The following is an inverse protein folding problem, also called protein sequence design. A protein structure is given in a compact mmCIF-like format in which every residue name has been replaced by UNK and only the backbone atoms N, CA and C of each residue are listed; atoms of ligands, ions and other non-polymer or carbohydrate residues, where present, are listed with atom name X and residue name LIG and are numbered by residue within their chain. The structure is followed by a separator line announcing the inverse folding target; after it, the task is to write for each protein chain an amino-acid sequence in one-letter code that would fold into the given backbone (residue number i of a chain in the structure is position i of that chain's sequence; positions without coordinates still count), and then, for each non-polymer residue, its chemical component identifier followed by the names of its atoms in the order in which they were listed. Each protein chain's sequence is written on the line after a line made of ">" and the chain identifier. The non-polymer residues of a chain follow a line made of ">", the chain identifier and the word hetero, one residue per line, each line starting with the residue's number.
data_IF_639692220437
#
_entry.id   IF_639692220437
#
_cell.length_a   1.000
_cell.length_b   1.000
_cell.length_c   1.000
_cell.angle_alpha   90.00
_cell.angle_beta   90.00
_cell.angle_gamma   90.00
#
_symmetry.space_group_name_H-M   'P 1'
#
loop_
_entity.id
_entity.type
_entity.pdbx_description
1 polymer ?
#
# COMPACT_ATOMS: atom_id res chain seq x y z
N UNK A 1 -86.52 84.32 1.55
CA UNK A 1 -85.41 83.19 1.35
C UNK A 1 -85.74 82.27 1.89
N UNK A 2 -85.86 80.81 1.43
CA UNK A 2 -86.47 79.75 1.92
C UNK A 2 -85.55 78.80 2.12
N UNK A 3 -85.40 78.69 3.71
CA UNK A 3 -84.62 77.87 4.32
C UNK A 3 -85.15 76.70 4.48
N UNK A 4 -84.57 75.55 3.25
CA UNK A 4 -85.28 74.36 3.22
C UNK A 4 -84.51 73.42 4.23
N UNK A 5 -85.58 73.48 5.49
CA UNK A 5 -85.00 72.59 6.68
C UNK A 5 -84.58 70.95 6.42
N UNK A 6 -85.51 70.66 5.53
CA UNK A 6 -85.51 68.76 5.51
C UNK A 6 -84.03 68.51 4.41
N UNK A 7 -84.04 69.75 3.52
CA UNK A 7 -82.49 69.48 2.98
C UNK A 7 -81.32 69.63 3.43
N UNK A 8 -81.20 70.61 5.16
CA UNK A 8 -79.98 70.41 5.70
C UNK A 8 -80.11 69.12 6.29
N UNK A 9 -81.06 68.98 7.10
CA UNK A 9 -81.11 67.86 8.15
C UNK A 9 -81.12 66.57 6.89
N UNK A 10 -81.07 66.10 5.67
CA UNK A 10 -80.89 64.71 5.19
C UNK A 10 -79.67 65.24 4.37
N UNK A 11 -78.82 66.25 4.26
CA UNK A 11 -77.84 66.04 4.37
C UNK A 11 -76.72 65.86 5.35
N UNK A 12 -77.06 66.59 7.00
CA UNK A 12 -75.83 66.15 8.02
C UNK A 12 -76.36 65.17 8.13
N UNK A 13 -77.50 63.97 8.08
CA UNK A 13 -77.36 62.29 8.43
C UNK A 13 -76.87 62.04 6.87
N UNK A 14 -77.66 62.01 5.79
CA UNK A 14 -76.23 61.63 4.66
C UNK A 14 -74.81 61.44 5.30
N UNK A 15 -74.56 62.98 5.70
CA UNK A 15 -72.65 62.96 5.99
C UNK A 15 -72.59 61.99 7.21
N UNK A 16 -73.40 62.17 8.01
CA UNK A 16 -72.88 60.98 9.32
C UNK A 16 -73.33 59.83 9.12
N UNK A 17 -73.88 58.94 7.96
CA UNK A 17 -73.48 58.07 8.11
C UNK A 17 -72.81 57.76 7.17
N UNK A 18 -72.56 58.53 6.03
CA UNK A 18 -70.90 57.94 5.30
C UNK A 18 -69.95 58.22 5.93
N UNK A 19 -69.93 59.08 6.71
CA UNK A 19 -68.74 59.05 7.89
C UNK A 19 -68.68 57.93 9.04
N UNK A 20 -69.61 57.43 9.42
CA UNK A 20 -69.93 56.10 10.16
C UNK A 20 -70.08 55.01 9.11
N UNK A 21 -70.28 54.88 7.96
CA UNK A 21 -69.95 53.53 7.09
C UNK A 21 -68.38 53.59 6.79
N UNK A 22 -67.75 54.68 6.76
CA UNK A 22 -66.17 54.45 6.70
C UNK A 22 -65.10 54.31 7.49
N UNK A 23 -65.96 54.59 8.66
CA UNK A 23 -64.90 54.33 9.85
C UNK A 23 -65.22 52.45 10.08
N UNK A 24 -66.30 52.29 10.03
CA UNK A 24 -67.14 50.62 10.02
C UNK A 24 -65.84 49.89 8.88
N UNK A 25 -66.11 50.38 7.55
CA UNK A 25 -64.80 50.00 6.40
C UNK A 25 -63.40 49.84 6.91
N UNK A 26 -62.90 50.73 7.39
CA UNK A 26 -61.55 51.29 7.66
C UNK A 26 -61.35 50.57 9.15
N UNK A 27 -62.20 49.92 9.79
CA UNK A 27 -61.86 48.92 11.03
C UNK A 27 -62.38 47.78 10.28
N UNK A 28 -62.81 47.55 9.26
CA UNK A 28 -62.84 45.62 8.88
C UNK A 28 -61.61 45.40 7.56
N UNK A 29 -61.39 46.30 7.83
CA UNK A 29 -60.10 46.30 6.55
C UNK A 29 -58.73 45.72 7.30
N UNK A 30 -59.03 46.17 8.80
CA UNK A 30 -57.55 45.96 9.61
C UNK A 30 -57.60 44.95 11.01
N UNK A 31 -58.98 44.23 10.97
CA UNK A 31 -59.26 43.35 12.17
C UNK A 31 -59.06 42.24 11.09
N UNK A 32 -57.96 41.64 11.19
CA UNK A 32 -57.26 40.31 11.24
C UNK A 32 -58.09 39.53 12.55
N UNK A 33 -59.39 38.80 12.04
CA UNK A 33 -60.22 38.24 13.13
C UNK A 33 -59.67 37.60 14.12
N UNK A 34 -59.45 37.46 15.16
CA UNK A 34 -59.01 36.43 15.96
C UNK A 34 -58.94 34.98 15.67
N UNK A 35 -60.42 34.65 15.01
CA UNK A 35 -60.42 33.15 14.26
C UNK A 35 -59.34 32.92 13.21
N UNK A 36 -58.91 34.28 12.20
CA UNK A 36 -58.19 34.12 11.17
C UNK A 36 -56.63 33.92 11.62
N UNK A 37 -56.67 34.80 12.70
CA UNK A 37 -54.76 34.46 13.44
C UNK A 37 -54.71 32.63 14.02
N UNK A 38 -55.80 32.32 14.68
CA UNK A 38 -55.63 31.40 15.10
C UNK A 38 -55.76 30.43 14.14
N UNK A 39 -56.34 30.09 12.69
CA UNK A 39 -56.33 29.11 11.60
C UNK A 39 -55.11 29.54 10.85
N UNK A 40 -54.30 30.46 10.74
CA UNK A 40 -52.87 31.00 10.85
C UNK A 40 -51.60 30.32 11.68
N UNK A 41 -52.27 30.67 13.28
CA UNK A 41 -51.50 29.53 14.14
C UNK A 41 -51.50 28.10 13.82
N UNK A 42 -52.73 27.56 13.69
CA UNK A 42 -53.20 26.08 13.25
C UNK A 42 -51.96 25.68 12.26
N UNK A 43 -52.30 26.78 10.81
CA UNK A 43 -51.48 26.23 9.89
C UNK A 43 -49.81 25.71 9.94
N UNK A 44 -49.67 27.25 10.76
CA UNK A 44 -48.01 26.94 11.15
C UNK A 44 -47.29 25.70 12.30
N UNK A 45 -48.63 25.25 12.73
CA UNK A 45 -48.45 24.46 13.82
C UNK A 45 -48.33 23.21 13.17
N UNK A 46 -49.27 22.91 12.28
CA UNK A 46 -48.87 21.76 11.68
C UNK A 46 -47.58 21.15 10.21
N UNK A 47 -47.32 22.68 10.12
CA UNK A 47 -46.48 23.04 8.93
C UNK A 47 -44.88 22.73 9.55
N UNK A 48 -44.74 23.26 10.86
CA UNK A 48 -43.51 22.61 11.90
C UNK A 48 -43.42 20.80 12.68
N UNK A 49 -45.17 20.26 12.57
CA UNK A 49 -45.22 19.19 13.03
C UNK A 49 -44.77 18.16 11.94
N UNK A 50 -44.91 18.56 11.04
CA UNK A 50 -44.51 18.01 9.54
C UNK A 50 -43.10 17.84 9.35
N UNK A 51 -42.92 19.02 9.49
CA UNK A 51 -40.83 19.21 9.52
C UNK A 51 -40.53 18.57 10.46
N UNK A 52 -40.88 18.46 11.50
CA UNK A 52 -40.53 17.36 12.70
C UNK A 52 -40.43 15.71 12.69
N UNK A 53 -41.89 15.66 12.19
CA UNK A 53 -41.62 14.32 11.74
C UNK A 53 -40.88 13.86 10.62
N UNK A 54 -40.50 15.08 9.48
CA UNK A 54 -39.43 14.35 8.48
C UNK A 54 -38.30 14.33 9.03
N UNK A 55 -37.76 15.39 9.97
CA UNK A 55 -36.51 15.08 10.78
C UNK A 55 -36.50 14.23 11.52
N UNK A 56 -37.63 13.40 12.33
CA UNK A 56 -37.90 12.62 12.80
C UNK A 56 -37.31 11.02 11.84
N UNK A 57 -38.21 10.93 11.48
CA UNK A 57 -37.52 9.90 9.77
C UNK A 57 -35.95 9.62 9.65
N UNK A 58 -35.71 10.75 9.03
CA UNK A 58 -34.27 11.28 8.35
C UNK A 58 -33.27 10.94 9.69
N UNK A 59 -33.22 11.26 11.28
CA UNK A 59 -32.63 11.43 12.09
C UNK A 59 -32.84 9.72 12.38
N UNK A 60 -34.04 8.39 12.04
CA UNK A 60 -33.88 7.25 12.09
C UNK A 60 -32.94 6.73 11.24
N UNK A 61 -33.72 6.74 9.82
CA UNK A 61 -32.76 6.34 8.79
C UNK A 61 -31.09 6.18 9.18
N UNK A 62 -30.46 7.45 9.36
CA UNK A 62 -29.42 7.76 9.73
C UNK A 62 -28.64 6.72 10.87
N UNK A 63 -29.52 6.74 12.02
CA UNK A 63 -28.88 6.04 12.78
C UNK A 63 -29.30 4.27 12.65
N UNK A 64 -30.36 4.09 11.78
CA UNK A 64 -29.85 2.36 11.31
C UNK A 64 -28.53 2.22 10.14
N UNK A 65 -28.70 3.34 9.48
CA UNK A 65 -27.68 3.33 8.49
C UNK A 65 -26.11 3.23 9.71
N UNK A 66 -25.85 3.93 10.33
CA UNK A 66 -24.49 4.11 11.47
C UNK A 66 -24.78 2.94 11.79
N UNK A 67 -25.54 1.67 12.66
CA UNK A 67 -26.05 0.49 12.60
C UNK A 67 -25.34 -0.35 12.06
N UNK A 68 -25.67 -0.19 10.84
CA UNK A 68 -25.36 -1.35 10.05
C UNK A 68 -23.08 -1.41 9.66
N UNK A 69 -23.07 0.08 9.46
CA UNK A 69 -22.08 -0.06 9.44
C UNK A 69 -21.45 -0.07 10.64
N UNK A 70 -21.75 -0.02 12.00
CA UNK A 70 -21.05 -0.18 13.01
C UNK A 70 -20.76 -1.86 13.14
N UNK A 71 -21.95 -2.61 12.94
CA UNK A 71 -21.68 -4.20 12.47
C UNK A 71 -21.05 -4.78 11.75
N UNK A 72 -21.00 -3.96 10.34
CA UNK A 72 -19.98 -4.18 9.46
C UNK A 72 -18.45 -4.11 10.02
N UNK A 73 -18.19 -2.68 10.36
CA UNK A 73 -16.77 -2.80 11.13
C UNK A 73 -16.77 -3.90 12.18
N UNK A 74 -17.53 -4.20 13.41
CA UNK A 74 -17.18 -5.52 13.79
C UNK A 74 -16.85 -6.65 13.24
N UNK A 75 -17.65 -6.90 12.33
CA UNK A 75 -17.47 -8.21 11.10
C UNK A 75 -15.84 -8.30 10.43
N UNK A 76 -15.56 -6.77 10.14
CA UNK A 76 -14.26 -6.70 9.72
C UNK A 76 -12.96 -6.39 10.74
N UNK A 77 -13.36 -6.50 11.84
CA UNK A 77 -12.52 -6.39 12.54
C UNK A 77 -12.11 -8.06 13.06
N UNK A 78 -13.19 -8.87 13.65
CA UNK A 78 -13.02 -9.96 13.52
C UNK A 78 -12.53 -11.17 12.40
N UNK A 79 -12.87 -10.66 11.38
CA UNK A 79 -12.10 -11.16 10.07
C UNK A 79 -10.28 -11.18 10.42
N UNK A 80 -9.98 -9.62 10.48
CA UNK A 80 -8.60 -9.39 10.66
C UNK A 80 -7.89 -9.84 12.12
N UNK A 81 -8.50 -10.29 13.21
CA UNK A 81 -8.25 -10.91 14.35
C UNK A 81 -8.10 -12.43 13.82
N UNK A 82 -8.78 -13.15 12.71
CA UNK A 82 -8.77 -14.66 12.57
C UNK A 82 -7.66 -14.59 11.59
N UNK A 83 -7.20 -13.30 10.68
CA UNK A 83 -6.18 -13.76 9.73
C UNK A 83 -5.02 -12.86 10.06
N UNK A 84 -4.91 -12.58 11.65
CA UNK A 84 -3.66 -12.35 12.17
C UNK A 84 -3.11 -13.46 12.95
N UNK A 85 -4.33 -14.38 13.44
CA UNK A 85 -4.18 -15.52 14.17
C UNK A 85 -3.47 -16.65 13.31
N UNK A 86 -3.92 -16.94 12.13
CA UNK A 86 -4.00 -17.55 11.07
C UNK A 86 -2.31 -17.67 10.59
N UNK A 87 -2.33 -15.97 10.40
CA UNK A 87 -0.77 -16.08 9.50
C UNK A 87 0.20 -16.24 11.14
N UNK A 88 0.17 -16.12 12.09
CA UNK A 88 1.27 -16.22 13.27
C UNK A 88 0.90 -17.90 13.32
N UNK A 89 0.04 -18.66 12.77
CA UNK A 89 0.47 -20.12 13.13
C UNK A 89 1.30 -20.29 11.98
N UNK A 90 1.22 -20.02 11.07
CA UNK A 90 2.04 -20.12 9.68
C UNK A 90 3.55 -20.04 9.62
N UNK A 91 3.85 -18.55 10.54
CA UNK A 91 4.88 -18.26 10.60
C UNK A 91 6.05 -19.20 12.10
N UNK A 92 5.12 -19.43 12.62
CA UNK A 92 5.46 -20.48 13.45
C UNK A 92 5.65 -21.87 12.95
N UNK A 93 4.85 -22.35 12.14
CA UNK A 93 5.05 -23.93 11.49
C UNK A 93 6.41 -23.57 10.39
N UNK A 94 6.00 -22.30 9.81
CA UNK A 94 7.67 -22.20 8.72
C UNK A 94 8.88 -22.42 9.60
N UNK A 95 8.96 -21.35 11.09
CA UNK A 95 10.18 -21.08 11.95
C UNK A 95 10.73 -22.68 12.06
N UNK A 96 9.26 -23.96 12.65
CA UNK A 96 10.01 -25.11 13.30
C UNK A 96 9.90 -26.03 12.09
N UNK A 97 9.84 -25.77 10.62
CA UNK A 97 10.10 -26.48 9.47
C UNK A 97 11.43 -26.25 9.12
N UNK A 98 12.07 -25.12 9.35
CA UNK A 98 13.27 -24.42 9.13
C UNK A 98 14.11 -24.77 10.14
N UNK A 99 13.96 -24.61 11.26
CA UNK A 99 14.82 -25.24 12.53
C UNK A 99 14.93 -26.34 11.93
N UNK A 100 13.95 -27.87 11.72
CA UNK A 100 14.08 -28.93 11.45
C UNK A 100 14.79 -29.72 10.28
N UNK A 101 15.27 -28.08 8.92
CA UNK A 101 15.93 -28.68 7.92
C UNK A 101 16.68 -28.52 8.24
N UNK A 102 17.08 -27.30 9.47
CA UNK A 102 18.85 -26.74 9.78
C UNK A 102 19.57 -27.94 10.66
N UNK A 103 18.11 -28.52 11.72
CA UNK A 103 18.80 -29.82 12.62
C UNK A 103 19.61 -31.03 11.66
N UNK A 104 18.72 -31.43 10.59
CA UNK A 104 18.97 -32.14 9.50
C UNK A 104 20.28 -32.16 8.30
N UNK A 105 20.40 -30.92 7.79
CA UNK A 105 21.61 -30.99 7.34
C UNK A 105 22.98 -31.20 8.92
N UNK A 106 22.67 -30.37 9.95
CA UNK A 106 23.85 -30.12 10.67
C UNK A 106 24.30 -31.77 10.99
N UNK A 107 22.79 -32.64 11.15
CA UNK A 107 23.59 -34.44 11.38
C UNK A 107 23.87 -34.97 10.71
N UNK A 108 23.96 -34.34 8.89
CA UNK A 108 24.06 -34.92 7.46
C UNK A 108 25.88 -34.53 7.54
N UNK A 109 25.81 -32.98 7.78
CA UNK A 109 27.23 -32.69 7.94
C UNK A 109 28.08 -33.51 9.16
N UNK A 110 27.62 -33.91 9.96
CA UNK A 110 28.91 -34.54 11.12
C UNK A 110 28.79 -35.93 10.90
N UNK A 111 27.58 -37.00 10.00
CA UNK A 111 28.39 -38.22 9.54
C UNK A 111 28.58 -37.85 8.36
N UNK A 112 29.14 -37.15 7.64
CA UNK A 112 30.01 -36.47 6.35
C UNK A 112 31.37 -36.67 7.11
N UNK A 113 31.18 -35.68 8.02
CA UNK A 113 32.46 -35.48 8.69
C UNK A 113 33.28 -36.94 9.25
N UNK A 114 32.21 -37.94 9.95
CA UNK A 114 32.79 -38.66 10.74
C UNK A 114 33.14 -39.75 9.33
N UNK A 115 32.37 -39.90 8.61
CA UNK A 115 32.48 -40.56 7.10
C UNK A 115 33.92 -40.17 6.42
N UNK A 116 34.19 -39.00 6.21
CA UNK A 116 35.46 -38.36 5.59
C UNK A 116 37.14 -39.32 6.79
N UNK A 117 36.64 -38.99 8.06
CA UNK A 117 37.74 -39.42 9.25
C UNK A 117 37.84 -41.13 8.52
N UNK A 118 36.93 -41.63 8.70
CA UNK A 118 37.03 -43.24 7.96
C UNK A 118 37.72 -43.31 7.14
N UNK A 119 37.43 -42.92 6.01
CA UNK A 119 37.70 -42.46 4.33
C UNK A 119 39.58 -42.65 4.57
N UNK A 120 40.05 -41.27 5.38
CA UNK A 120 41.29 -40.75 5.91
C UNK A 120 41.68 -42.21 6.48
N UNK A 121 41.41 -42.79 7.62
CA UNK A 121 42.28 -44.00 8.83
C UNK A 121 42.23 -45.23 7.62
N UNK A 122 41.12 -45.64 6.37
CA UNK A 122 41.59 -46.07 5.48
C UNK A 122 42.39 -46.20 4.30
N UNK A 123 42.38 -45.24 4.50
CA UNK A 123 43.68 -45.13 2.63
C UNK A 123 44.88 -45.13 3.58
N UNK A 124 45.33 -44.73 4.92
CA UNK A 124 46.59 -44.98 5.41
C UNK A 124 46.78 -46.57 5.42
N UNK A 125 45.76 -47.24 6.21
CA UNK A 125 45.86 -48.46 6.06
C UNK A 125 46.00 -49.34 4.89
N UNK A 126 46.00 -48.60 3.80
CA UNK A 126 45.84 -49.24 2.33
C UNK A 126 47.45 -49.03 1.87
N UNK A 127 47.37 -47.65 2.01
CA UNK A 127 48.82 -47.70 1.78
C UNK A 127 49.99 -48.52 2.77
N UNK A 128 49.67 -48.72 3.84
CA UNK A 128 51.24 -49.22 4.34
C UNK A 128 50.30 -51.08 3.93
N UNK A 129 49.88 -51.59 3.54
CA UNK A 129 49.68 -52.81 3.08
C UNK A 129 50.04 -52.77 2.21
N UNK A 130 49.84 -52.04 0.90
CA UNK A 130 50.79 -51.92 -0.44
C UNK A 130 52.26 -51.91 -0.12
N UNK A 131 52.48 -50.78 0.49
CA UNK A 131 53.86 -50.99 1.20
C UNK A 131 54.77 -52.48 1.44
N UNK A 132 53.61 -53.13 2.31
CA UNK A 132 54.57 -54.34 2.62
C UNK A 132 53.59 -55.35 1.93
N UNK A 133 53.04 -55.33 0.44
CA UNK A 133 53.04 -55.68 -0.39
C UNK A 133 54.33 -55.96 -1.11
N UNK A 134 54.77 -54.87 -1.58
CA UNK A 134 56.12 -54.73 -2.45
C UNK A 134 57.28 -55.04 -1.94
N UNK A 135 57.01 -55.28 -0.70
CA UNK A 135 58.04 -55.64 -0.03
C UNK A 135 58.41 -57.00 0.06
N UNK A 136 56.95 -57.79 0.21
CA UNK A 136 57.10 -59.06 -0.04
C UNK A 136 57.26 -59.92 -1.67
N UNK A 137 56.93 -59.00 -2.74
CA UNK A 137 57.06 -59.09 -4.14
C UNK A 137 58.67 -58.85 -4.35
N UNK A 138 59.10 -58.10 -3.64
CA UNK A 138 61.08 -57.88 -3.81
C UNK A 138 61.25 -59.30 -3.37
N UNK A 139 61.09 -59.81 -2.21
CA UNK A 139 61.25 -60.89 -1.45
C UNK A 139 61.34 -62.04 -2.07
N UNK A 140 60.26 -62.03 -2.81
CA UNK A 140 59.83 -63.37 -3.82
C UNK A 140 60.77 -63.12 -5.09
N UNK A 141 61.29 -61.89 -5.52
CA UNK A 141 61.80 -61.78 -6.82
C UNK A 141 63.34 -62.27 -6.26
N UNK A 142 64.18 -62.38 -5.18
CA UNK A 142 64.84 -62.13 -4.18
C UNK A 142 65.03 -63.81 -4.37
N UNK A 143 64.65 -64.30 -3.77
CA UNK A 143 63.73 -65.79 -3.32
C UNK A 143 64.00 -66.96 -4.79
N UNK A 144 63.23 -66.30 -5.97
CA UNK A 144 63.66 -66.98 -7.34
C UNK A 144 64.68 -66.71 -7.61
N UNK A 145 65.48 -65.51 -7.83
CA UNK A 145 66.87 -65.50 -8.11
C UNK A 145 68.20 -66.22 -7.47
N UNK A 146 67.50 -66.34 -6.14
CA UNK A 146 68.35 -67.55 -5.43
C UNK A 146 68.26 -69.01 -5.80
N UNK A 147 66.91 -69.59 -6.36
CA UNK A 147 66.44 -70.53 -6.47
C UNK A 147 66.91 -71.07 -8.26
N UNK A 148 67.42 -70.11 -9.00
CA UNK A 148 68.01 -70.16 -10.23
C UNK A 148 69.05 -70.39 -10.17
N UNK A 149 69.78 -69.93 -8.83
CA UNK A 149 71.42 -69.46 -8.93
C UNK A 149 71.51 -71.11 -8.40
N UNK A 150 71.01 -71.48 -7.31
CA UNK A 150 71.31 -72.74 -7.04
C UNK A 150 70.91 -74.31 -7.85
N UNK A 151 69.62 -73.40 -8.80
CA UNK A 151 69.67 -74.78 -10.55
C UNK A 151 70.91 -74.70 -11.04
N UNK A 152 72.29 -73.75 -10.78
CA UNK A 152 73.15 -74.05 -11.97
C UNK A 152 73.82 -74.94 -11.04
N UNK A 153 73.64 -75.82 -10.26
CA UNK A 153 74.62 -77.28 -10.25
C UNK A 153 74.14 -77.95 -10.96
N UNK A 154 75.03 -78.80 -12.16
CA UNK A 154 73.90 -79.73 -12.89
C UNK A 154 73.72 -81.35 -12.18
N UNK A 155 72.05 -80.98 -12.33
CA UNK A 155 71.48 -82.22 -11.60
C UNK A 155 70.67 -82.81 -12.98
N UNK A 156 70.42 -83.34 -13.64
CA UNK A 156 70.43 -84.00 -15.19
C UNK A 156 68.73 -83.95 -15.00
N UNK A 157 68.16 -82.92 -15.79
CA UNK A 157 66.66 -83.39 -16.10
C UNK A 157 66.30 -82.51 -17.35
N UNK A 158 66.59 -82.63 -18.71
CA UNK A 158 66.80 -83.12 -19.52
C UNK A 158 65.13 -84.14 -19.76
N UNK A 159 64.21 -83.43 -19.69
CA UNK A 159 62.57 -84.17 -20.57
C UNK A 159 61.74 -83.10 -20.07
N UNK A 160 61.85 -82.04 -18.95
CA UNK A 160 60.21 -81.66 -18.41
C UNK A 160 60.24 -80.24 -19.63
N UNK A 161 61.42 -79.48 -20.27
CA UNK A 161 61.44 -78.51 -20.99
C UNK A 161 59.95 -78.75 -21.86
N UNK A 162 59.62 -79.68 -22.54
CA UNK A 162 58.75 -79.72 -23.54
C UNK A 162 56.93 -79.68 -23.00
N UNK A 163 57.06 -79.78 -22.01
CA UNK A 163 56.08 -79.80 -21.11
C UNK A 163 56.11 -78.40 -20.67
N UNK A 164 57.00 -77.31 -20.14
CA UNK A 164 57.24 -76.31 -19.47
C UNK A 164 56.54 -75.01 -20.60
N UNK A 165 56.64 -75.39 -21.85
CA UNK A 165 56.86 -74.73 -23.14
C UNK A 165 55.31 -74.14 -23.52
N UNK A 166 54.43 -75.85 -23.12
CA UNK A 166 53.09 -75.66 -22.94
C UNK A 166 52.50 -75.11 -22.43
N UNK A 167 52.96 -75.05 -21.31
CA UNK A 167 52.18 -74.45 -19.92
C UNK A 167 52.53 -73.01 -19.64
N UNK A 168 53.76 -72.68 -20.71
CA UNK A 168 54.13 -70.85 -20.38
C UNK A 168 53.30 -70.54 -21.61
N UNK A 169 52.88 -71.04 -23.01
CA UNK A 169 52.44 -70.54 -24.02
C UNK A 169 50.71 -70.63 -23.42
N UNK A 170 49.84 -71.24 -22.89
CA UNK A 170 48.80 -71.71 -22.48
C UNK A 170 48.58 -70.38 -21.03
N UNK A 171 49.82 -70.02 -20.58
CA UNK A 171 49.47 -69.15 -19.28
C UNK A 171 49.43 -67.89 -19.86
N UNK A 172 50.12 -67.81 -21.03
CA UNK A 172 50.53 -66.39 -22.05
C UNK A 172 49.20 -65.95 -22.36
N UNK A 173 48.57 -67.01 -23.36
CA UNK A 173 47.23 -66.54 -23.78
C UNK A 173 45.66 -66.63 -22.87
N UNK A 174 45.95 -67.47 -21.52
CA UNK A 174 45.22 -66.69 -20.14
C UNK A 174 45.33 -65.50 -20.21
N UNK A 175 46.57 -65.08 -20.15
CA UNK A 175 46.77 -63.74 -19.63
C UNK A 175 46.50 -62.78 -20.63
N UNK A 176 47.03 -63.16 -21.93
CA UNK A 176 46.39 -62.09 -22.94
C UNK A 176 44.46 -62.11 -23.28
N UNK A 177 44.11 -62.93 -23.07
CA UNK A 177 42.41 -62.87 -22.87
C UNK A 177 41.96 -62.21 -21.80
N UNK A 178 42.55 -62.19 -20.09
CA UNK A 178 42.45 -61.80 -19.27
C UNK A 178 42.44 -59.94 -19.01
N UNK A 179 43.85 -60.03 -19.78
CA UNK A 179 44.11 -58.54 -20.53
C UNK A 179 43.26 -57.92 -21.45
N UNK A 180 42.37 -58.35 -22.27
CA UNK A 180 41.42 -57.88 -23.00
C UNK A 180 40.23 -58.06 -22.86
N UNK A 181 40.01 -58.56 -21.42
CA UNK A 181 38.32 -58.71 -20.53
C UNK A 181 38.68 -57.86 -19.71
N UNK A 182 39.63 -57.17 -19.04
CA UNK A 182 39.81 -56.07 -18.29
C UNK A 182 40.08 -54.73 -18.91
N UNK A 183 40.30 -55.02 -20.26
CA UNK A 183 40.56 -53.44 -21.18
C UNK A 183 38.85 -53.57 -21.59
N UNK A 184 38.18 -54.35 -22.66
CA UNK A 184 36.86 -53.77 -22.23
C UNK A 184 35.85 -53.11 -21.28
N UNK A 185 36.33 -53.99 -19.59
CA UNK A 185 35.78 -53.62 -18.71
C UNK A 185 36.00 -52.43 -18.37
N UNK A 186 37.04 -51.72 -18.19
CA UNK A 186 38.06 -50.68 -18.36
C UNK A 186 37.54 -49.59 -19.12
N UNK A 187 36.84 -49.75 -20.52
CA UNK A 187 36.63 -48.92 -21.29
C UNK A 187 34.81 -48.71 -21.34
N UNK A 188 34.05 -49.97 -20.80
CA UNK A 188 32.65 -50.09 -20.18
C UNK A 188 32.84 -48.86 -18.59
N UNK A 189 33.24 -49.40 -17.91
CA UNK A 189 33.46 -48.25 -17.19
C UNK A 189 33.81 -46.58 -17.66
N UNK A 190 34.83 -46.80 -17.95
CA UNK A 190 34.88 -45.02 -18.35
C UNK A 190 33.85 -44.35 -19.34
N UNK A 191 32.84 -45.55 -20.39
CA UNK A 191 31.87 -44.74 -20.84
C UNK A 191 30.55 -44.04 -19.57
N UNK A 192 30.44 -45.58 -19.03
CA UNK A 192 29.39 -45.22 -17.81
C UNK A 192 30.03 -43.84 -17.06
N UNK A 193 31.12 -43.30 -16.87
CA UNK A 193 31.77 -42.53 -16.19
C UNK A 193 31.32 -41.17 -17.35
N UNK A 194 31.72 -41.24 -18.28
CA UNK A 194 31.58 -40.22 -19.61
C UNK A 194 30.32 -39.81 -19.34
N UNK A 195 29.15 -41.07 -19.28
CA UNK A 195 27.64 -40.39 -19.44
C UNK A 195 27.11 -39.44 -18.16
N UNK A 196 27.46 -40.52 -16.87
CA UNK A 196 27.49 -39.68 -15.92
C UNK A 196 27.72 -38.24 -15.78
N UNK A 197 29.10 -37.95 -16.03
CA UNK A 197 29.12 -36.58 -16.08
C UNK A 197 28.52 -35.65 -16.91
N UNK A 198 28.06 -36.11 -18.07
CA UNK A 198 26.98 -35.39 -19.06
C UNK A 198 26.08 -34.93 -17.96
N UNK A 199 25.26 -36.22 -17.86
CA UNK A 199 24.17 -35.98 -17.04
C UNK A 199 24.47 -35.22 -15.50
N UNK A 200 25.57 -35.04 -15.46
CA UNK A 200 25.66 -33.75 -14.06
C UNK A 200 25.52 -32.57 -14.85
N UNK A 201 26.37 -32.39 -15.90
CA UNK A 201 26.40 -30.79 -16.72
C UNK A 201 25.51 -30.96 -17.01
N UNK A 202 24.15 -31.41 -17.42
CA UNK A 202 22.84 -30.98 -17.68
C UNK A 202 22.07 -30.39 -16.38
N UNK A 203 22.49 -31.34 -15.43
CA UNK A 203 21.77 -30.81 -14.31
C UNK A 203 22.27 -30.06 -13.92
N UNK A 204 23.36 -29.07 -13.75
CA UNK A 204 24.26 -28.24 -13.39
C UNK A 204 23.64 -26.97 -14.55
N UNK A 205 23.74 -26.96 -15.79
CA UNK A 205 23.24 -25.68 -16.31
C UNK A 205 21.48 -25.47 -16.44
N UNK A 206 20.86 -26.72 -15.83
CA UNK A 206 19.69 -26.37 -15.49
C UNK A 206 19.05 -25.63 -14.61
N UNK A 207 20.20 -26.08 -13.22
CA UNK A 207 20.23 -25.36 -12.00
C UNK A 207 20.83 -23.75 -12.11
N UNK A 208 21.50 -23.91 -13.05
CA UNK A 208 22.04 -22.14 -13.29
C UNK A 208 21.26 -21.11 -13.85
N UNK A 209 20.45 -21.98 -15.06
CA UNK A 209 19.20 -21.23 -15.63
C UNK A 209 18.27 -21.01 -14.85
N UNK A 210 18.19 -22.04 -13.58
CA UNK A 210 17.23 -21.93 -12.56
C UNK A 210 17.55 -20.39 -11.83
N UNK A 211 18.58 -20.78 -11.04
CA UNK A 211 19.09 -19.18 -10.58
C UNK A 211 19.16 -18.16 -11.06
N UNK A 212 19.99 -18.15 -12.29
CA UNK A 212 19.78 -16.98 -12.96
C UNK A 212 18.38 -16.33 -13.30
N UNK A 213 17.44 -17.14 -13.79
CA UNK A 213 15.97 -16.73 -13.67
C UNK A 213 15.40 -16.37 -12.38
N UNK A 214 15.40 -16.64 -11.23
CA UNK A 214 15.34 -16.44 -9.91
C UNK A 214 15.82 -14.64 -9.44
N UNK A 215 17.00 -14.57 -9.87
CA UNK A 215 17.79 -13.91 -9.27
C UNK A 215 17.07 -12.11 -10.34
N UNK A 216 17.07 -12.65 -12.10
CA UNK A 216 16.55 -11.63 -12.35
C UNK A 216 14.92 -11.20 -12.25
N UNK A 217 13.75 -12.28 -11.22
CA UNK A 217 12.78 -11.68 -10.81
C UNK A 217 13.04 -11.64 -9.70
N UNK A 218 13.66 -11.56 -8.79
CA UNK A 218 14.52 -10.48 -8.19
C UNK A 218 14.87 -9.16 -7.84
N UNK A 219 15.21 -9.07 -9.19
CA UNK A 219 15.46 -7.75 -9.76
C UNK A 219 14.62 -6.94 -10.10
N UNK A 220 13.95 -7.71 -10.51
CA UNK A 220 13.00 -6.92 -11.09
C UNK A 220 12.09 -6.53 -10.34
N UNK A 221 11.47 -7.07 -9.06
CA UNK A 221 10.53 -7.06 -7.90
C UNK A 221 11.76 -5.68 -6.94
N UNK A 222 12.43 -5.77 -7.00
CA UNK A 222 13.48 -4.74 -6.29
C UNK A 222 12.88 -3.66 -6.92
N UNK A 223 13.40 -3.39 -8.31
CA UNK A 223 13.44 -2.07 -9.08
C UNK A 223 12.04 -1.46 -8.92
N UNK A 224 10.88 -2.41 -9.19
CA UNK A 224 9.55 -1.86 -9.25
C UNK A 224 9.04 -1.41 -7.71
N UNK A 225 9.42 -2.06 -6.64
CA UNK A 225 9.56 -1.58 -5.64
C UNK A 225 10.29 -0.45 -5.12
N UNK A 226 11.15 -0.12 -5.46
CA UNK A 226 11.89 1.02 -6.01
C UNK A 226 11.49 2.29 -6.31
N UNK A 227 10.58 1.91 -7.55
CA UNK A 227 9.78 2.76 -7.78
C UNK A 227 8.35 3.41 -7.60
N UNK A 228 7.74 2.39 -6.59
CA UNK A 228 6.76 2.49 -5.61
C UNK A 228 7.17 3.49 -4.11
N UNK A 229 8.12 3.27 -3.95
CA UNK A 229 9.06 4.08 -2.73
C UNK A 229 8.85 5.16 -3.64
N UNK A 230 9.73 5.72 -4.01
CA UNK A 230 9.89 7.25 -4.77
C UNK A 230 8.66 7.64 -5.02
N UNK A 231 7.59 6.95 -5.99
CA UNK A 231 6.63 7.70 -5.75
C UNK A 231 5.18 7.97 -4.68
N UNK A 232 5.72 6.99 -4.18
CA UNK A 232 4.91 7.73 -1.81
C UNK A 232 5.87 7.99 -1.74
N UNK A 233 7.51 8.41 -2.02
CA UNK A 233 7.54 10.01 -1.45
C UNK A 233 7.28 11.13 -1.78
N UNK A 234 7.30 11.03 -2.96
CA UNK A 234 6.87 12.35 -3.80
C UNK A 234 5.17 12.37 -3.64
N UNK A 235 4.16 11.86 -3.15
CA UNK A 235 2.91 11.80 -2.59
C UNK A 235 3.06 12.72 -1.54
N UNK A 236 3.67 11.77 -0.38
CA UNK A 236 3.91 12.19 0.70
C UNK A 236 4.40 13.44 0.69
N UNK A 237 5.64 13.89 0.30
CA UNK A 237 5.70 15.41 0.03
C UNK A 237 4.86 16.28 -0.24
N UNK A 238 4.36 15.81 -1.20
CA UNK A 238 3.39 16.72 -1.96
C UNK A 238 1.86 17.21 -0.83
N UNK A 239 1.51 16.26 -0.03
CA UNK A 239 0.41 16.03 0.74
C UNK A 239 1.15 16.91 2.14
N UNK A 240 2.41 16.83 2.05
CA UNK A 240 3.00 17.91 3.39
C UNK A 240 2.78 19.31 3.22
N UNK A 241 3.48 19.32 2.04
CA UNK A 241 3.27 21.10 1.09
C UNK A 241 1.55 21.51 1.09
N UNK A 242 0.55 20.80 0.86
CA UNK A 242 -0.29 20.93 0.52
C UNK A 242 -1.13 20.97 2.22
N UNK A 243 -1.12 20.54 2.79
CA UNK A 243 -1.09 20.58 4.70
C UNK A 243 -0.37 21.44 5.15
N UNK A 244 0.97 22.09 4.68
CA UNK A 244 1.08 23.06 5.57
C UNK A 244 0.91 24.56 4.97
N UNK A 245 0.31 24.70 3.28
CA UNK A 245 -0.43 25.44 2.89
C UNK A 245 -1.83 25.61 3.40
N UNK A 246 -2.56 24.71 3.49
CA UNK A 246 -3.72 24.55 4.50
C UNK A 246 -4.21 24.95 5.49
N UNK A 247 -3.20 24.78 6.26
CA UNK A 247 -2.50 25.17 7.58
C UNK A 247 -2.28 27.03 8.06
N UNK A 248 -1.31 27.38 7.04
CA UNK A 248 -0.61 28.65 7.00
C UNK A 248 -2.45 29.38 6.23
N UNK A 249 -3.32 29.17 5.73
CA UNK A 249 -3.91 29.50 5.10
C UNK A 249 -5.40 29.60 6.35
N UNK A 250 -5.21 28.62 6.76
CA UNK A 250 -6.27 28.90 8.41
C UNK A 250 -5.59 29.48 9.29
N UNK A 251 -4.33 29.78 9.40
CA UNK A 251 -4.32 30.77 10.61
C UNK A 251 -4.41 31.98 10.35
N UNK A 252 -4.35 32.28 8.65
CA UNK A 252 -4.88 33.70 8.29
C UNK A 252 -6.15 34.00 8.25
N UNK A 253 -6.38 32.72 7.61
CA UNK A 253 -8.24 33.38 8.12
C UNK A 253 -8.56 33.64 9.36
N UNK A 254 -8.11 32.58 10.42
CA UNK A 254 -8.37 32.77 11.98
C UNK A 254 -8.21 34.25 12.70
N UNK A 255 -6.93 35.13 12.15
CA UNK A 255 -6.27 36.00 12.22
C UNK A 255 -7.28 37.03 11.64
N UNK A 256 -7.42 37.08 10.43
CA UNK A 256 -8.59 38.40 10.20
C UNK A 256 -10.14 38.11 11.06
N UNK A 257 -10.28 36.67 10.96
CA UNK A 257 -11.43 36.83 11.57
C UNK A 257 -11.72 37.31 12.88
N UNK A 258 -10.46 37.20 14.03
CA UNK A 258 -9.87 37.42 15.21
C UNK A 258 -10.53 39.36 15.05
N UNK A 259 -9.99 39.97 14.07
CA UNK A 259 -9.73 40.91 14.33
C UNK A 259 -11.18 41.78 13.85
N UNK A 260 -12.49 41.09 13.54
CA UNK A 260 -13.17 40.89 12.53
C UNK A 260 -14.38 40.95 13.92
N UNK A 261 -14.10 39.79 14.07
CA UNK A 261 -15.33 39.19 15.58
C UNK A 261 -16.04 39.90 16.44
N UNK A 262 -15.31 41.21 16.98
CA UNK A 262 -15.85 42.08 18.16
C UNK A 262 -17.27 42.72 17.18
N UNK A 263 -16.85 43.10 15.73
CA UNK A 263 -18.03 43.92 15.12
C UNK A 263 -19.42 42.90 15.11
N UNK A 264 -19.27 41.98 15.29
CA UNK A 264 -20.25 41.01 14.56
C UNK A 264 -21.22 40.26 16.06
N UNK A 265 -22.28 40.06 15.95
CA UNK A 265 -23.26 39.24 17.76
C UNK A 265 -22.87 37.47 17.08
N UNK A 266 -22.36 37.08 15.95
CA UNK A 266 -22.42 35.92 15.45
C UNK A 266 -20.77 35.15 15.87
N UNK A 267 -20.69 34.22 16.67
CA UNK A 267 -19.31 33.62 17.28
C UNK A 267 -19.51 32.16 16.24
N UNK A 268 -18.17 31.85 15.14
CA UNK A 268 -17.88 31.04 14.50
C UNK A 268 -17.04 30.18 15.36
N UNK A 269 -17.08 28.81 15.09
CA UNK A 269 -16.23 27.95 15.58
C UNK A 269 -14.75 27.83 15.02
N UNK A 270 -14.01 28.16 15.92
CA UNK A 270 -12.36 27.93 15.49
C UNK A 270 -11.46 27.43 14.81
N UNK A 271 -12.44 26.17 14.79
CA UNK A 271 -12.18 25.00 13.83
C UNK A 271 -12.77 24.92 12.14
N UNK A 272 -13.85 25.91 12.16
CA UNK A 272 -14.66 26.07 10.86
C UNK A 272 -14.07 27.08 9.95
N UNK A 273 -12.86 27.08 9.63
CA UNK A 273 -12.24 28.32 8.55
C UNK A 273 -12.93 28.77 7.31
N UNK A 274 -14.16 27.88 6.92
CA UNK A 274 -15.45 28.26 6.18
C UNK A 274 -16.07 29.14 6.34
N UNK A 275 -16.59 28.61 7.26
CA UNK A 275 -17.38 30.26 8.23
C UNK A 275 -17.33 30.93 8.62
N UNK A 276 -15.85 31.36 8.92
CA UNK A 276 -14.96 32.30 9.33
C UNK A 276 -14.91 33.38 8.19
N UNK A 277 -14.39 32.56 6.96
CA UNK A 277 -14.35 33.56 5.55
C UNK A 277 -15.67 33.67 4.88
N UNK A 278 -16.59 33.34 5.29
CA UNK A 278 -17.93 33.85 5.26
C UNK A 278 -18.21 34.87 5.63
N UNK A 279 -18.13 35.21 6.70
CA UNK A 279 -18.12 36.21 7.66
C UNK A 279 -17.53 37.42 7.37
N UNK A 280 -15.78 37.18 6.96
CA UNK A 280 -14.77 38.05 6.60
C UNK A 280 -15.48 38.90 5.34
N UNK A 281 -15.77 37.88 4.39
CA UNK A 281 -16.45 38.26 3.31
C UNK A 281 -17.62 38.75 3.43
N UNK A 282 -18.69 39.06 3.96
CA UNK A 282 -19.79 39.86 4.43
C UNK A 282 -19.63 40.79 5.56
N UNK A 283 -18.52 41.11 6.36
CA UNK A 283 -18.04 42.55 6.46
C UNK A 283 -17.31 43.26 5.47
N UNK A 284 -16.03 42.30 4.22
CA UNK A 284 -15.46 43.31 3.45
C UNK A 284 -16.59 43.84 2.48
N UNK A 285 -17.95 43.01 2.26
CA UNK A 285 -18.81 43.47 1.06
C UNK A 285 -19.85 44.74 1.96
N UNK A 286 -19.78 44.72 3.37
CA UNK A 286 -20.60 45.78 3.67
C UNK A 286 -19.62 47.03 3.86
N UNK A 287 -18.40 47.01 4.19
CA UNK A 287 -17.25 47.62 4.23
C UNK A 287 -17.18 48.79 2.94
N UNK A 288 -17.05 47.94 1.86
CA UNK A 288 -17.14 48.52 0.69
C UNK A 288 -18.66 48.92 0.06
N UNK A 289 -19.85 48.79 0.47
CA UNK A 289 -20.86 49.45 0.50
C UNK A 289 -21.10 50.58 0.81
N UNK A 290 -20.35 50.75 2.20
CA UNK A 290 -20.49 51.67 3.17
C UNK A 290 -19.49 52.95 2.51
N UNK A 291 -17.96 52.59 1.66
CA UNK A 291 -17.53 53.33 1.28
C UNK A 291 -17.97 53.80 -0.50
N UNK A 292 -18.61 53.14 -0.83
CA UNK A 292 -19.26 53.34 -2.44
C UNK A 292 -20.70 54.44 -1.52
N UNK A 293 -21.34 54.22 -0.78
CA UNK A 293 -22.21 55.30 -0.19
C UNK A 293 -21.79 57.06 -0.11
N UNK A 294 -20.76 56.67 1.05
CA UNK A 294 -19.78 57.61 1.05
C UNK A 294 -19.42 58.25 -0.60
N UNK A 295 -18.93 57.65 -1.23
CA UNK A 295 -18.10 58.37 -2.35
C UNK A 295 -19.90 59.05 -3.61
N UNK A 296 -20.76 58.38 -3.20
CA UNK A 296 -21.87 58.89 -4.12
C UNK A 296 -22.39 60.09 -3.46
N UNK A 297 -22.31 59.93 -1.95
CA UNK A 297 -22.90 61.49 -1.33
C UNK A 297 -21.32 62.18 -0.96
N UNK A 298 -20.25 61.96 -1.47
CA UNK A 298 -19.12 62.81 -2.35
C UNK A 298 -19.26 63.76 -3.94
N UNK A 299 -20.31 63.05 -4.55
CA UNK A 299 -20.38 63.35 -6.15
C UNK A 299 -21.66 64.02 -5.83
N UNK A 300 -21.60 65.77 -5.80
CA UNK A 300 -22.48 66.27 -5.92
C UNK A 300 -23.27 66.27 -7.22
N UNK A 301 -24.51 66.18 -7.40
CA UNK A 301 -25.39 66.56 -8.39
C UNK A 301 -24.93 68.16 -8.48
N UNK A 302 -24.16 68.46 -9.44
CA UNK A 302 -24.94 70.35 -9.80
C UNK A 302 -23.24 70.68 -9.98
N UNK A 303 -22.83 71.16 -11.38
CA UNK A 303 -21.85 72.67 -11.47
C UNK A 303 -20.19 71.62 -11.32
N UNK A 304 -20.37 71.26 -13.21
CA UNK A 304 -18.88 71.45 -13.69
C UNK A 304 -18.54 72.87 -13.49
N UNK A 305 -17.04 72.73 -13.63
CA UNK A 305 -16.13 73.54 -13.44
C UNK A 305 -16.22 74.49 -14.82
N UNK A 306 -16.46 73.72 -15.90
CA UNK A 306 -16.86 74.50 -16.51
C UNK A 306 -17.81 75.62 -17.00
N UNK A 307 -19.23 75.48 -15.84
CA UNK A 307 -19.44 76.38 -16.01
C UNK A 307 -19.71 77.56 -15.42
N UNK A 308 -18.88 77.70 -13.86
CA UNK A 308 -18.20 78.64 -13.43
C UNK A 308 -17.27 79.21 -14.39
N UNK A 309 -16.48 78.49 -15.28
CA UNK A 309 -15.92 79.40 -16.20
C UNK A 309 -16.27 80.17 -17.50
N UNK A 310 -17.47 79.58 -17.94
CA UNK A 310 -18.06 80.24 -18.85
C UNK A 310 -19.18 81.74 -17.88
N UNK A 311 -19.42 81.26 -17.16
CA UNK A 311 -20.43 82.58 -16.16
C UNK A 311 -19.32 83.96 -16.22
N UNK A 312 -17.86 83.26 -15.53
CA UNK A 312 -16.81 84.52 -15.61
C UNK A 312 -16.02 85.03 -17.16
N UNK A 313 -16.97 84.36 -17.83
CA UNK A 313 -16.37 84.87 -19.06
C UNK A 313 -17.01 85.87 -20.08
N UNK A 314 -18.82 85.64 -19.35
CA UNK A 314 -19.54 86.05 -20.08
C UNK A 314 -19.92 87.61 -19.15
N UNK A 315 -19.45 87.70 -18.08
CA UNK A 315 -19.46 89.25 -17.11
C UNK A 315 -18.37 90.28 -17.86
N UNK A 316 -17.28 89.92 -18.41
CA UNK A 316 -16.22 90.56 -18.62
C UNK A 316 -16.59 91.14 -20.11
N UNK A 317 -17.78 90.94 -21.14
CA UNK A 317 -17.73 91.82 -22.44
C UNK A 317 -18.82 92.56 -21.80
#
# INVERSE_FOLDING_TARGET
>A
MNFNAEDHYRSVFKERLSSGIKDLEKDSANMRTSAMLLAEAREENERVNRALQDQEKELQIRREHLRERAEHVKKEKEKLRQYKLDTAKELQENDARRLRAIQKTKEEESKIREKEENIKKLMTQYEALQAHKEQLDQRKILAKLHQKNTAKMPGKFENAGRHSDRYGARSIRKEIVERQANEKEAEHKKLELMKDIKEQQTRLLHYTKQLQQQQTDLDNIRSETYEWELKREELRSTAEREELQYAQIKVRIRSIYQLIAPYWRESVDIEDPFKQLQLIRKHFQLVRAIAEDRNVMKTPAGGTEEDVRQQRLRSKL
#
